data_IF_942505885649
#
_entry.id   IF_942505885649
#
_cell.length_a   1.000
_cell.length_b   1.000
_cell.length_c   1.000
_cell.angle_alpha   90.00
_cell.angle_beta   90.00
_cell.angle_gamma   90.00
#
_symmetry.space_group_name_H-M   'P 1'
#
loop_
_entity.id
_entity.type
_entity.pdbx_description
1 polymer ?
#
# COMPACT_ATOMS: atom_id res chain seq x y z
N UNK A 1 13.50 11.81 -8.28
CA UNK A 1 13.30 11.09 -7.20
C UNK A 1 14.24 11.50 -6.14
N UNK A 2 14.10 12.53 -5.47
CA UNK A 2 15.03 12.93 -4.08
C UNK A 2 15.36 12.16 -3.19
N UNK A 3 16.87 11.83 -2.81
CA UNK A 3 17.01 10.63 -1.80
C UNK A 3 17.21 11.92 -0.73
N UNK A 4 16.28 11.59 0.59
CA UNK A 4 16.46 12.70 1.52
C UNK A 4 17.96 12.30 1.76
N UNK A 5 18.49 13.51 2.33
CA UNK A 5 19.79 13.69 2.93
C UNK A 5 20.29 12.97 4.38
N UNK A 6 20.68 11.81 4.49
CA UNK A 6 20.11 10.72 5.79
C UNK A 6 19.13 10.89 5.88
N UNK A 7 18.05 9.88 6.16
CA UNK A 7 17.39 8.86 6.67
C UNK A 7 17.14 8.74 8.45
N UNK A 8 16.84 9.33 8.86
CA UNK A 8 16.94 8.84 9.95
C UNK A 8 17.01 7.42 10.45
N UNK A 9 17.51 7.31 11.34
CA UNK A 9 17.51 5.44 11.67
C UNK A 9 16.00 5.02 12.24
N UNK A 10 15.49 4.43 11.48
CA UNK A 10 14.39 3.77 12.20
C UNK A 10 14.34 3.11 13.26
N UNK A 11 15.64 2.75 13.96
CA UNK A 11 16.35 2.19 15.02
C UNK A 11 15.97 3.12 16.19
N UNK A 12 16.64 4.24 16.27
CA UNK A 12 16.26 5.12 17.14
C UNK A 12 14.96 5.69 17.20
N UNK A 13 14.62 6.23 16.07
CA UNK A 13 13.11 6.72 16.68
C UNK A 13 12.33 5.54 17.17
N UNK A 14 12.22 4.56 16.49
CA UNK A 14 11.73 3.25 17.65
C UNK A 14 12.47 3.16 19.27
N UNK A 15 13.73 3.29 19.47
CA UNK A 15 13.80 3.74 20.95
C UNK A 15 12.99 4.83 21.71
N UNK A 16 13.08 5.65 21.02
CA UNK A 16 12.78 7.26 21.13
C UNK A 16 11.06 6.72 21.52
N UNK A 17 10.35 6.48 20.49
CA UNK A 17 9.15 5.99 21.06
C UNK A 17 9.00 4.87 22.49
N UNK A 18 9.52 4.21 22.30
CA UNK A 18 9.77 2.92 23.35
C UNK A 18 9.84 4.10 24.82
N UNK A 19 10.54 5.14 24.64
CA UNK A 19 11.01 6.24 26.01
C UNK A 19 10.00 7.11 26.46
N UNK A 20 8.54 6.84 25.14
CA UNK A 20 7.37 7.99 25.59
C UNK A 20 7.51 9.22 24.68
N UNK A 21 9.03 9.16 24.19
CA UNK A 21 8.33 10.52 23.16
C UNK A 21 7.88 10.24 21.81
N UNK A 22 6.68 11.41 21.65
CA UNK A 22 5.85 11.28 20.76
C UNK A 22 5.88 12.30 19.27
N UNK A 23 6.79 13.50 19.89
CA UNK A 23 6.74 14.85 19.38
C UNK A 23 8.08 15.47 19.42
N UNK A 24 9.19 15.17 18.25
CA UNK A 24 10.18 15.98 18.70
C UNK A 24 11.18 16.08 17.43
N UNK A 25 12.19 17.30 18.00
CA UNK A 25 12.81 17.38 16.68
C UNK A 25 13.72 16.38 16.61
N UNK A 26 14.26 15.67 15.31
CA UNK A 26 15.27 14.52 15.22
C UNK A 26 16.70 15.22 15.12
N UNK A 27 17.36 16.21 14.59
CA UNK A 27 18.31 16.78 14.42
C UNK A 27 17.95 18.62 13.73
N UNK A 28 18.76 19.44 13.33
CA UNK A 28 18.63 20.48 13.19
C UNK A 28 17.88 20.97 11.94
N UNK A 29 17.24 19.90 11.21
CA UNK A 29 16.08 20.13 10.23
C UNK A 29 15.31 19.26 9.78
N UNK A 30 14.69 18.13 10.79
CA UNK A 30 14.37 17.43 10.81
C UNK A 30 13.44 16.80 12.22
N UNK A 31 11.88 16.64 11.98
CA UNK A 31 11.24 16.85 13.20
C UNK A 31 9.83 15.31 13.06
N UNK A 32 9.92 14.67 14.13
CA UNK A 32 9.14 13.56 14.21
C UNK A 32 7.47 13.97 15.11
N UNK A 33 6.49 13.55 14.08
CA UNK A 33 5.41 13.95 14.90
C UNK A 33 4.73 12.31 14.97
N UNK A 34 4.52 11.85 15.92
CA UNK A 34 4.37 10.36 16.08
C UNK A 34 2.96 10.35 17.64
N UNK A 35 2.45 11.60 17.91
CA UNK A 35 1.30 12.37 18.70
C UNK A 35 0.48 11.91 17.74
N UNK A 36 -1.26 11.24 17.52
CA UNK A 36 -1.80 11.30 16.84
C UNK A 36 -2.51 12.39 16.10
N UNK A 37 -2.69 13.53 17.06
CA UNK A 37 -3.16 14.86 17.16
C UNK A 37 -2.34 15.59 16.70
N UNK A 38 -0.97 15.64 16.30
CA UNK A 38 0.04 16.35 15.84
C UNK A 38 0.34 16.13 14.28
N UNK A 39 0.23 14.21 14.39
CA UNK A 39 0.53 14.29 13.01
C UNK A 39 -0.57 14.24 12.24
N UNK A 40 -1.67 14.53 12.43
CA UNK A 40 -2.79 14.47 12.08
C UNK A 40 -2.56 16.39 11.52
N UNK A 41 -2.44 17.41 12.03
CA UNK A 41 -1.99 18.86 12.19
C UNK A 41 -1.24 18.80 10.81
N UNK A 42 0.16 18.12 11.07
CA UNK A 42 1.11 17.99 9.98
C UNK A 42 0.60 17.58 8.91
N UNK A 43 -0.09 16.71 8.55
CA UNK A 43 -0.52 16.42 7.48
C UNK A 43 -1.62 17.10 7.26
N UNK A 44 -1.99 18.07 7.41
CA UNK A 44 -3.15 19.41 6.98
C UNK A 44 -2.23 20.60 6.36
N UNK A 45 -0.90 21.12 6.52
CA UNK A 45 -0.46 21.64 6.22
C UNK A 45 0.64 21.91 4.78
N UNK A 46 0.49 22.53 4.74
CA UNK A 46 1.61 22.86 3.30
C UNK A 46 3.18 22.70 2.64
N UNK A 47 3.27 21.21 2.33
CA UNK A 47 4.27 20.53 1.96
C UNK A 47 4.49 19.88 0.86
N UNK A 48 5.77 19.40 0.89
CA UNK A 48 6.40 18.63 -0.56
C UNK A 48 6.03 16.95 0.34
N UNK A 49 5.32 16.19 -0.64
CA UNK A 49 5.37 14.70 -0.66
C UNK A 49 7.09 14.32 -0.97
N UNK A 50 7.66 14.19 -0.45
CA UNK A 50 8.98 13.16 -0.92
C UNK A 50 9.13 12.30 -2.12
N UNK A 51 7.81 10.92 -1.19
CA UNK A 51 7.38 10.16 -1.93
C UNK A 51 6.94 10.63 -3.61
N UNK A 52 6.31 11.66 -4.01
CA UNK A 52 5.44 11.84 -5.04
C UNK A 52 6.53 12.79 -5.80
N UNK A 53 6.42 12.74 -7.35
CA UNK A 53 7.29 13.95 -8.49
C UNK A 53 6.46 15.00 -8.14
N UNK A 54 7.70 16.05 -7.76
CA UNK A 54 6.94 17.65 -7.73
C UNK A 54 6.24 18.01 -8.81
N UNK A 55 6.11 17.71 -10.14
CA UNK A 55 5.22 18.07 -11.37
C UNK A 55 3.94 17.93 -10.70
N UNK A 56 3.42 16.91 -10.10
CA UNK A 56 2.31 16.67 -9.61
C UNK A 56 1.67 17.77 -8.29
N UNK A 57 2.69 18.41 -7.77
CA UNK A 57 2.07 19.45 -7.14
C UNK A 57 2.70 20.92 -7.39
N UNK A 58 3.45 20.97 -9.00
CA UNK A 58 4.16 22.18 -9.25
C UNK A 58 2.79 23.29 -9.21
N UNK A 59 2.86 24.23 -9.21
CA UNK A 59 2.22 25.78 -9.71
C UNK A 59 2.47 25.68 -10.85
N UNK A 60 1.25 26.09 -11.52
CA UNK A 60 1.26 27.09 -12.40
C UNK A 60 1.51 28.21 -12.54
N UNK A 61 2.03 29.08 -13.49
CA UNK A 61 2.22 30.50 -13.10
C UNK A 61 0.96 31.65 -12.83
N UNK A 62 -0.58 30.93 -12.61
CA UNK A 62 -1.78 31.22 -12.96
C UNK A 62 -2.29 31.00 -11.08
N UNK A 63 -1.19 30.68 -10.41
CA UNK A 63 -1.63 30.46 -9.04
C UNK A 63 -2.71 29.36 -8.81
N UNK A 64 -3.20 28.56 -9.82
CA UNK A 64 -3.94 27.47 -9.55
C UNK A 64 -3.24 26.34 -9.13
N UNK A 65 -2.21 26.26 -8.14
CA UNK A 65 -0.94 25.49 -7.51
C UNK A 65 -2.14 24.07 -6.47
N UNK A 66 -1.87 23.14 -6.90
CA UNK A 66 -2.34 21.80 -6.43
C UNK A 66 -3.54 21.18 -6.95
N UNK A 67 -3.96 21.72 -7.73
CA UNK A 67 -5.52 21.28 -8.31
C UNK A 67 -5.28 20.23 -9.14
N UNK A 68 -4.47 19.99 -10.09
CA UNK A 68 -4.31 18.81 -10.58
C UNK A 68 -4.10 17.38 -9.56
N UNK A 69 -3.32 17.34 -8.55
CA UNK A 69 -3.40 16.45 -7.70
C UNK A 69 -4.62 16.16 -7.27
N UNK A 70 -5.45 16.94 -6.28
CA UNK A 70 -6.97 17.06 -6.13
C UNK A 70 -7.83 16.48 -7.45
N UNK A 71 -7.85 17.16 -8.43
CA UNK A 71 -8.78 16.58 -9.44
C UNK A 71 -8.01 15.40 -9.75
N UNK A 72 -7.13 14.68 -9.97
CA UNK A 72 -6.36 13.74 -10.30
C UNK A 72 -7.49 12.51 -9.00
N UNK A 73 -6.80 12.69 -7.99
CA UNK A 73 -7.78 12.17 -6.58
C UNK A 73 -8.76 11.90 -6.30
N UNK A 74 -9.59 13.32 -6.83
CA UNK A 74 -10.90 12.81 -7.31
C UNK A 74 -12.00 12.08 -7.88
N UNK A 75 -11.24 11.97 -9.13
CA UNK A 75 -11.60 11.20 -10.57
C UNK A 75 -11.16 9.34 -9.58
N UNK A 76 -9.99 9.08 -9.56
CA UNK A 76 -9.58 8.32 -9.01
C UNK A 76 -10.24 7.57 -8.05
N UNK A 77 -10.58 8.59 -6.89
CA UNK A 77 -11.62 7.91 -5.52
C UNK A 77 -12.93 7.65 -6.27
N UNK A 78 -13.96 7.97 -7.38
CA UNK A 78 -14.84 8.53 -8.24
C UNK A 78 -14.31 6.98 -8.80
N UNK A 79 -13.76 6.82 -9.70
CA UNK A 79 -13.83 5.19 -10.44
C UNK A 79 -13.53 4.31 -9.30
N UNK A 80 -12.63 4.29 -8.50
CA UNK A 80 -12.77 3.01 -7.21
C UNK A 80 -14.02 2.76 -6.99
N UNK A 81 -14.79 3.90 -6.57
CA UNK A 81 -15.95 3.66 -5.85
C UNK A 81 -16.97 3.01 -6.75
N UNK A 82 -17.17 3.25 -8.00
CA UNK A 82 -17.74 2.81 -9.49
C UNK A 82 -17.03 1.55 -9.74
N UNK A 83 -16.08 1.34 -9.52
CA UNK A 83 -15.66 -0.02 -9.30
C UNK A 83 -15.69 -1.03 -8.58
N UNK A 84 -16.48 -0.78 -7.08
CA UNK A 84 -16.26 -1.59 -5.92
C UNK A 84 -17.94 -2.38 -6.28
N UNK A 85 -17.56 -3.45 -6.79
CA UNK A 85 -18.91 -4.39 -7.35
C UNK A 85 -18.69 -5.61 -7.65
N UNK A 86 -19.61 -6.77 -6.91
CA UNK A 86 -19.03 -8.03 -6.59
C UNK A 86 -18.50 -8.50 -8.64
N UNK A 87 -18.90 -7.72 -9.73
CA UNK A 87 -17.97 -8.47 -10.70
C UNK A 87 -16.80 -8.17 -10.73
N UNK A 88 -16.11 -6.61 -10.68
CA UNK A 88 -14.83 -6.39 -10.18
C UNK A 88 -14.17 -6.96 -9.32
N UNK A 89 -14.39 -7.29 -7.80
CA UNK A 89 -13.88 -8.51 -7.30
C UNK A 89 -13.90 -9.64 -7.37
N UNK A 90 -14.77 -10.13 -8.53
CA UNK A 90 -14.52 -11.21 -8.76
C UNK A 90 -13.35 -11.71 -9.65
N UNK A 91 -13.13 -10.95 -10.06
CA UNK A 91 -12.15 -10.67 -11.69
C UNK A 91 -10.85 -10.44 -10.80
N UNK A 92 -11.13 -9.20 -9.68
CA UNK A 92 -9.68 -9.55 -9.13
C UNK A 92 -9.52 -10.76 -8.23
N UNK A 93 -9.92 -11.41 -8.18
CA UNK A 93 -10.34 -12.77 -7.06
C UNK A 93 -9.23 -13.43 -8.44
N UNK A 94 -9.93 -13.72 -9.03
CA UNK A 94 -9.65 -14.64 -10.15
C UNK A 94 -8.39 -14.35 -11.21
N UNK A 95 -7.72 -13.43 -11.03
CA UNK A 95 -6.26 -12.72 -11.23
C UNK A 95 -5.75 -13.35 -10.27
N UNK A 96 -5.80 -13.16 -9.32
CA UNK A 96 -5.01 -13.25 -7.99
C UNK A 96 -4.93 -14.66 -7.81
N UNK A 97 -5.68 -15.92 -7.66
CA UNK A 97 -5.86 -16.75 -7.96
C UNK A 97 -4.68 -17.89 -9.28
N UNK A 98 -4.90 -17.39 -10.10
CA UNK A 98 -4.57 -17.42 -11.53
C UNK A 98 -3.05 -17.17 -11.14
N UNK A 99 -2.47 -15.68 -10.41
CA UNK A 99 -1.01 -15.78 -9.87
C UNK A 99 -0.68 -16.62 -9.22
N UNK A 100 -1.32 -17.35 -7.81
CA UNK A 100 -0.75 -17.96 -6.94
C UNK A 100 -0.59 -18.95 -7.96
N UNK A 101 -1.52 -19.86 -8.25
CA UNK A 101 -1.36 -21.12 -9.25
C UNK A 101 -0.20 -21.22 -10.10
N UNK A 102 0.33 -19.74 -10.92
CA UNK A 102 1.49 -19.92 -11.47
C UNK A 102 2.64 -20.71 -10.68
N UNK A 103 2.60 -20.75 -9.80
CA UNK A 103 3.97 -21.55 -8.86
C UNK A 103 3.26 -23.04 -8.43
N UNK A 104 2.27 -23.33 -8.69
CA UNK A 104 1.62 -24.90 -8.30
C UNK A 104 2.86 -25.54 -8.38
N UNK A 105 2.60 -26.75 -7.73
CA UNK A 105 3.27 -27.81 -7.64
C UNK A 105 4.97 -27.84 -7.66
N UNK A 106 5.44 -26.45 -7.32
CA UNK A 106 6.80 -25.96 -7.45
C UNK A 106 6.85 -25.42 -5.70
N UNK A 107 8.35 -25.59 -4.90
CA UNK A 107 8.54 -24.63 -4.03
C UNK A 107 8.89 -23.35 -4.26
N UNK A 108 8.09 -22.36 -3.60
CA UNK A 108 8.22 -20.66 -3.71
C UNK A 108 7.78 -19.93 -2.81
N UNK A 109 8.79 -18.79 -2.83
CA UNK A 109 9.39 -17.88 -1.81
C UNK A 109 7.91 -17.14 -1.68
N UNK A 110 7.20 -17.29 -0.78
CA UNK A 110 5.41 -17.17 -0.89
C UNK A 110 5.23 -15.44 -0.38
N UNK A 111 6.50 -15.13 -0.05
CA UNK A 111 6.51 -13.75 0.09
C UNK A 111 6.53 -12.62 -0.84
N UNK A 112 7.58 -13.02 -1.83
CA UNK A 112 7.53 -12.31 -2.77
C UNK A 112 6.60 -12.82 -4.28
N UNK A 113 5.66 -14.24 -3.94
CA UNK A 113 4.38 -14.51 -4.77
C UNK A 113 3.07 -13.59 -4.12
N UNK A 114 2.92 -13.66 -3.27
CA UNK A 114 1.93 -12.86 -2.81
C UNK A 114 1.91 -11.40 -2.90
N UNK A 115 3.09 -10.81 -2.73
CA UNK A 115 3.68 -9.09 -3.15
C UNK A 115 2.78 -9.11 -4.49
N UNK A 116 3.49 -9.74 -5.67
CA UNK A 116 3.40 -9.96 -6.97
C UNK A 116 2.16 -10.11 -7.09
N UNK A 117 1.14 -10.95 -6.87
CA UNK A 117 -0.09 -10.97 -6.63
C UNK A 117 -1.11 -9.88 -6.33
N UNK A 118 -1.07 -9.67 -5.56
CA UNK A 118 -1.64 -8.18 -4.96
C UNK A 118 -1.29 -6.98 -6.03
N UNK A 119 0.02 -6.55 -6.29
CA UNK A 119 0.32 -5.96 -6.99
C UNK A 119 -0.38 -5.81 -9.04
N UNK A 120 -0.43 -7.00 -8.85
CA UNK A 120 -0.83 -7.51 -10.14
C UNK A 120 -2.23 -7.72 -10.88
N UNK A 121 -2.84 -8.12 -9.69
CA UNK A 121 -4.19 -7.79 -9.55
C UNK A 121 -5.01 -6.98 -9.99
N UNK A 122 -4.46 -5.93 -9.89
CA UNK A 122 -5.55 -4.20 -9.78
C UNK A 122 -4.64 -3.54 -11.36
N UNK A 123 -4.23 -4.24 -11.83
CA UNK A 123 -3.50 -3.96 -13.09
C UNK A 123 -4.79 -3.42 -14.49
N UNK A 124 -5.52 -4.22 -13.99
CA UNK A 124 -7.12 -3.50 -15.16
C UNK A 124 -7.77 -2.46 -14.62
N UNK A 125 -8.06 -2.21 -12.82
CA UNK A 125 -7.87 -0.94 -12.60
C UNK A 125 -7.52 -0.06 -13.01
N UNK A 126 -6.54 0.34 -13.11
CA UNK A 126 -5.20 0.78 -13.54
C UNK A 126 -5.42 1.08 -14.93
N UNK A 127 -5.52 0.25 -16.24
CA UNK A 127 -5.14 0.65 -17.35
C UNK A 127 -5.83 -0.82 -18.06
N UNK A 128 -7.21 -0.82 -18.71
CA UNK A 128 -8.35 -2.07 -18.39
C UNK A 128 -7.96 -2.67 -19.71
N UNK A 129 -7.16 -1.91 -20.79
CA UNK A 129 -6.86 -2.45 -22.02
C UNK A 129 -5.46 -2.18 -22.48
N UNK A 130 -4.39 -2.73 -21.74
CA UNK A 130 -3.36 -3.47 -22.11
C UNK A 130 -3.36 -4.56 -22.47
N UNK A 131 -2.59 -4.72 -23.55
CA UNK A 131 -2.16 -6.07 -24.33
C UNK A 131 -1.13 -6.77 -23.40
N UNK A 132 -0.90 -7.96 -23.99
CA UNK A 132 -0.40 -9.06 -22.67
C UNK A 132 0.97 -8.24 -22.60
N UNK A 133 1.84 -8.17 -24.29
CA UNK A 133 3.08 -7.78 -24.47
C UNK A 133 2.97 -6.26 -23.19
N UNK A 134 1.95 -5.84 -22.91
CA UNK A 134 2.13 -3.81 -22.39
C UNK A 134 2.31 -4.94 -21.15
N UNK A 135 1.47 -5.63 -20.79
CA UNK A 135 1.23 -6.10 -19.58
C UNK A 135 2.16 -6.67 -18.65
N UNK A 136 2.77 -7.43 -19.60
CA UNK A 136 4.39 -8.21 -19.04
C UNK A 136 5.63 -7.47 -18.72
N UNK A 137 5.79 -5.90 -19.27
CA UNK A 137 6.91 -4.43 -19.39
C UNK A 137 6.13 -4.05 -18.08
N UNK A 138 5.14 -3.57 -17.39
CA UNK A 138 4.74 -3.13 -16.37
C UNK A 138 5.18 -3.70 -15.04
N UNK A 139 4.63 -5.33 -15.43
CA UNK A 139 4.52 -6.18 -14.26
C UNK A 139 6.09 -6.56 -14.11
N UNK A 140 6.97 -6.68 -14.98
CA UNK A 140 8.67 -6.70 -14.85
C UNK A 140 8.91 -5.85 -14.05
N UNK A 141 8.38 -4.64 -14.34
CA UNK A 141 8.73 -3.22 -13.49
C UNK A 141 8.76 -3.13 -12.16
N UNK A 142 7.24 -3.33 -11.92
CA UNK A 142 6.54 -3.89 -10.68
C UNK A 142 7.15 -4.84 -9.73
N UNK A 143 8.05 -6.26 -10.47
CA UNK A 143 8.38 -6.84 -9.77
C UNK A 143 9.73 -6.72 -9.31
N UNK A 144 10.56 -5.86 -10.17
CA UNK A 144 11.68 -5.36 -9.62
C UNK A 144 11.93 -4.01 -9.12
N UNK A 145 10.77 -3.77 -8.72
CA UNK A 145 10.57 -2.44 -7.73
C UNK A 145 10.57 -3.34 -6.09
N UNK A 146 9.25 -3.95 -6.12
CA UNK A 146 9.40 -5.50 -5.32
C UNK A 146 11.07 -6.01 -4.75
N UNK A 147 11.25 -6.53 -5.63
CA UNK A 147 12.56 -7.02 -4.95
C UNK A 147 13.85 -6.00 -4.49
N UNK A 148 13.68 -4.93 -5.02
CA UNK A 148 14.70 -3.72 -4.54
C UNK A 148 14.07 -3.16 -3.06
N UNK A 149 12.73 -3.23 -2.63
CA UNK A 149 12.03 -2.98 -1.41
C UNK A 149 12.43 -3.96 -0.50
N UNK A 150 12.42 -5.40 -0.96
CA UNK A 150 12.90 -6.67 0.14
C UNK A 150 14.21 -6.70 0.34
N UNK A 151 14.88 -6.65 -0.61
CA UNK A 151 16.50 -5.93 -0.41
C UNK A 151 17.10 -5.00 -0.33
N UNK A 152 16.82 -3.95 0.07
CA UNK A 152 17.60 -2.81 0.00
C UNK A 152 19.60 -3.29 -0.36
N UNK A 153 20.01 -3.40 0.83
CA UNK A 153 21.30 -4.05 0.66
C UNK A 153 21.78 -4.58 -0.11
N UNK A 154 21.27 -4.82 -1.25
CA UNK A 154 21.79 -5.91 -1.94
C UNK A 154 21.89 -5.32 -3.13
N UNK A 155 21.25 -3.76 -3.48
CA UNK A 155 21.81 -3.17 -4.19
C UNK A 155 22.75 -2.20 -4.79
N UNK A 156 23.80 -2.43 -5.04
CA UNK A 156 25.03 -2.03 -6.12
C UNK A 156 24.43 -0.76 -7.42
N UNK A 157 25.18 -0.45 -7.81
CA UNK A 157 24.73 0.51 -8.75
C UNK A 157 24.41 -0.25 -9.98
N UNK A 158 24.87 -0.59 -10.09
CA UNK A 158 25.29 -2.17 -11.25
C UNK A 158 23.50 -2.77 -11.20
N UNK A 159 22.87 -2.75 -10.14
CA UNK A 159 22.15 -3.79 -10.01
C UNK A 159 20.98 -3.02 -10.32
N UNK A 160 21.08 -1.63 -10.14
CA UNK A 160 20.16 -0.67 -10.48
C UNK A 160 19.60 -0.12 -12.02
N UNK A 161 20.59 -0.83 -12.69
CA UNK A 161 20.30 -0.41 -14.13
C UNK A 161 19.03 -1.32 -14.99
N UNK A 162 18.66 -2.46 -14.68
CA UNK A 162 17.43 -3.25 -14.97
C UNK A 162 16.31 -2.31 -14.35
N UNK A 163 16.23 -2.28 -13.25
CA UNK A 163 15.05 -1.09 -12.60
C UNK A 163 15.01 0.35 -13.18
N UNK A 164 16.05 0.91 -13.63
CA UNK A 164 16.39 2.33 -14.58
C UNK A 164 15.06 1.53 -15.96
N UNK A 165 15.69 1.07 -16.34
CA UNK A 165 15.08 0.36 -17.68
C UNK A 165 13.91 -0.21 -18.12
N UNK A 166 13.63 -1.14 -16.96
CA UNK A 166 11.91 -1.32 -16.91
C UNK A 166 11.37 0.02 -16.62
N UNK A 167 11.59 0.63 -15.54
CA UNK A 167 10.92 2.19 -15.28
C UNK A 167 10.99 2.95 -16.59
N UNK A 168 12.09 3.07 -17.41
CA UNK A 168 11.17 3.83 -18.64
C UNK A 168 10.78 3.03 -19.74
N UNK A 169 11.05 1.57 -19.52
CA UNK A 169 9.81 1.23 -20.60
C UNK A 169 8.46 1.10 -20.19
N UNK A 170 8.16 0.83 -18.62
CA UNK A 170 6.63 1.15 -18.36
C UNK A 170 6.30 2.33 -18.51
N UNK A 171 7.27 3.53 -18.48
CA UNK A 171 6.93 4.99 -18.44
C UNK A 171 6.20 4.99 -20.51
N UNK A 172 7.10 4.44 -21.26
CA UNK A 172 6.69 4.46 -22.65
C UNK A 172 5.38 3.51 -22.66
N UNK A 173 4.95 2.49 -22.19
CA UNK A 173 3.96 1.98 -22.63
C UNK A 173 2.64 3.07 -21.78
N UNK A 174 2.88 3.56 -20.60
CA UNK A 174 2.20 4.17 -20.18
C UNK A 174 1.80 5.37 -20.77
N UNK A 175 3.03 6.03 -21.38
CA UNK A 175 2.56 7.11 -22.42
C UNK A 175 1.73 6.75 -23.67
N UNK A 176 2.00 5.97 -23.99
CA UNK A 176 1.24 5.08 -25.11
C UNK A 176 -0.24 5.02 -25.14
N UNK A 177 -0.12 4.45 -23.75
CA UNK A 177 -1.78 4.27 -23.35
C UNK A 177 -2.62 5.76 -23.22
N UNK A 178 -2.05 6.66 -22.45
CA UNK A 178 -2.53 7.88 -22.81
C UNK A 178 -2.89 8.52 -23.81
N UNK A 179 -2.01 8.52 -24.90
CA UNK A 179 -2.13 9.18 -26.02
C UNK A 179 -3.11 8.17 -27.00
N UNK A 180 -3.51 6.79 -26.73
CA UNK A 180 -4.31 6.04 -27.43
C UNK A 180 -5.65 6.16 -26.74
N UNK A 181 -5.62 6.85 -25.96
CA UNK A 181 -6.82 6.67 -24.59
C UNK A 181 -7.71 8.07 -25.32
N UNK A 182 -6.54 9.31 -25.84
CA UNK A 182 -6.99 10.30 -25.62
C UNK A 182 -7.99 10.21 -27.03
N UNK A 183 -7.46 9.74 -27.77
CA UNK A 183 -8.06 9.35 -29.14
C UNK A 183 -8.98 8.60 -29.60
N UNK A 184 -9.17 7.87 -28.21
CA UNK A 184 -10.61 7.18 -28.44
C UNK A 184 -11.95 7.95 -28.12
N UNK A 185 -13.16 7.85 -28.70
CA UNK A 185 -13.94 8.45 -28.14
C UNK A 185 -15.10 7.43 -27.03
N UNK A 186 -14.41 6.22 -26.75
CA UNK A 186 -15.23 5.29 -25.77
C UNK A 186 -14.21 5.42 -24.60
N UNK A 187 -15.33 6.03 -23.38
CA UNK A 187 -14.74 6.46 -22.07
C UNK A 187 -14.42 4.98 -20.95
N UNK A 188 -13.34 5.00 -20.56
CA UNK A 188 -12.99 3.33 -19.94
C UNK A 188 -13.29 3.41 -18.46
N UNK A 189 -13.89 2.40 -17.83
CA UNK A 189 -13.89 2.46 -16.06
C UNK A 189 -12.71 1.75 -15.52
N UNK A 190 -11.69 3.01 -15.73
CA UNK A 190 -10.19 2.54 -14.97
C UNK A 190 -9.56 3.94 -14.35
N UNK A 191 -8.38 3.45 -14.08
CA UNK A 191 -7.93 4.84 -13.31
C UNK A 191 -6.91 6.12 -14.21
N UNK A 192 -6.88 5.67 -15.04
CA UNK A 192 -6.11 6.14 -16.42
C UNK A 192 -7.49 7.43 -17.13
N UNK A 193 -8.62 6.61 -17.11
CA UNK A 193 -9.87 7.67 -17.35
C UNK A 193 -9.70 9.12 -16.47
N UNK A 194 -9.24 8.93 -15.53
CA UNK A 194 -9.14 9.76 -14.58
C UNK A 194 -8.63 11.19 -15.12
N UNK A 195 -7.24 10.54 -15.15
CA UNK A 195 -6.12 11.38 -15.77
C UNK A 195 -6.58 11.86 -16.98
N UNK A 196 -7.03 10.98 -18.30
CA UNK A 196 -7.19 11.64 -19.68
C UNK A 196 -8.40 12.68 -19.84
N UNK A 197 -8.99 12.75 -18.76
CA UNK A 197 -10.16 13.59 -18.57
C UNK A 197 -9.87 14.76 -18.00
N UNK A 198 -8.99 14.84 -17.26
CA UNK A 198 -7.51 16.11 -16.89
C UNK A 198 -7.08 16.08 -17.50
N UNK A 199 -6.70 15.58 -18.65
CA UNK A 199 -5.19 15.95 -19.66
C UNK A 199 -5.15 17.55 -19.66
N UNK A 200 -6.34 18.33 -20.12
CA UNK A 200 -5.57 19.25 -20.81
C UNK A 200 -5.04 20.77 -19.42
N UNK A 201 -5.29 20.19 -18.08
CA UNK A 201 -4.76 20.83 -17.19
C UNK A 201 -3.63 19.96 -16.72
N UNK A 202 -3.17 18.97 -17.07
CA UNK A 202 -2.16 18.02 -16.41
C UNK A 202 -0.84 18.20 -17.39
N UNK A 203 -1.17 18.11 -18.76
CA UNK A 203 -0.37 17.91 -19.75
C UNK A 203 0.29 16.45 -19.68
N UNK A 204 1.43 15.82 -20.87
CA UNK A 204 1.59 14.78 -20.58
C UNK A 204 2.40 14.01 -19.54
N UNK A 205 3.27 15.12 -19.09
CA UNK A 205 4.35 14.57 -17.90
C UNK A 205 3.76 14.66 -16.79
N UNK A 206 2.95 15.31 -16.12
CA UNK A 206 1.89 15.34 -14.96
C UNK A 206 0.86 14.27 -15.13
N UNK A 207 0.58 13.55 -16.50
CA UNK A 207 -0.55 12.52 -16.16
C UNK A 207 0.07 11.24 -16.56
N UNK A 208 1.69 11.14 -16.85
CA UNK A 208 2.52 9.95 -16.55
C UNK A 208 2.97 9.82 -15.20
N UNK A 209 3.40 11.21 -14.81
CA UNK A 209 3.58 10.80 -13.54
C UNK A 209 3.06 10.07 -11.86
N UNK A 210 1.88 11.18 -12.66
CA UNK A 210 0.13 10.36 -11.78
C UNK A 210 -0.01 8.88 -11.98
N UNK A 211 0.49 8.37 -13.15
CA UNK A 211 0.02 6.98 -13.78
C UNK A 211 1.20 6.35 -12.94
N UNK A 212 2.82 6.53 -12.92
CA UNK A 212 3.84 6.18 -12.58
C UNK A 212 3.46 5.70 -11.08
N UNK A 213 3.41 7.23 -10.51
CA UNK A 213 3.05 6.98 -9.09
C UNK A 213 1.94 6.12 -8.51
N UNK A 214 0.96 5.76 -9.28
CA UNK A 214 0.28 4.96 -9.09
C UNK A 214 0.85 3.58 -9.30
N UNK A 215 1.61 3.29 -10.13
CA UNK A 215 2.51 1.83 -10.35
C UNK A 215 3.56 1.70 -9.17
N UNK A 216 3.58 2.73 -9.04
CA UNK A 216 5.32 2.92 -7.40
C UNK A 216 4.28 2.23 -5.81
N UNK A 217 2.98 2.88 -6.02
CA UNK A 217 2.49 2.75 -4.81
C UNK A 217 1.74 1.39 -4.61
N UNK A 218 0.87 0.59 -5.47
CA UNK A 218 0.51 -0.39 -5.27
C UNK A 218 1.97 -1.79 -5.55
N UNK A 219 3.33 -1.54 -6.09
CA UNK A 219 4.09 -2.44 -6.12
C UNK A 219 5.04 -2.57 -4.88
N UNK A 220 4.43 -1.86 -3.64
CA UNK A 220 5.08 -2.32 -2.14
C UNK A 220 4.36 -2.68 -1.28
N UNK A 221 3.37 -1.30 -0.78
CA UNK A 221 3.10 -1.37 0.72
C UNK A 221 1.54 -2.52 0.80
N UNK A 222 0.78 -2.17 -0.64
CA UNK A 222 -0.15 -3.24 -0.04
C UNK A 222 0.31 -4.78 -0.13
N UNK A 223 1.32 -5.24 -0.63
CA UNK A 223 1.99 -6.36 -1.31
C UNK A 223 2.53 -6.89 0.66
N UNK A 224 3.27 -6.09 0.68
CA UNK A 224 4.27 -6.38 2.35
C UNK A 224 3.03 -6.88 3.26
N UNK A 225 2.21 -5.68 3.34
CA UNK A 225 0.54 -6.07 4.01
C UNK A 225 0.11 -7.54 4.10
N UNK A 226 -0.47 -7.37 2.90
CA UNK A 226 -0.71 -8.59 2.29
C UNK A 226 0.47 -10.49 2.78
N UNK A 227 1.19 -10.21 2.28
CA UNK A 227 2.37 -11.18 2.92
C UNK A 227 2.51 -11.23 4.52
N UNK A 228 2.13 -10.18 5.33
CA UNK A 228 2.42 -10.44 6.58
C UNK A 228 1.57 -11.23 7.29
N UNK A 229 0.01 -10.74 6.27
CA UNK A 229 -1.17 -10.91 7.10
C UNK A 229 -1.42 -12.80 6.82
N UNK A 230 -0.80 -13.21 5.51
CA UNK A 230 -0.70 -14.43 5.51
C UNK A 230 -0.01 -15.86 6.08
N UNK A 231 1.10 -14.84 6.12
CA UNK A 231 1.84 -15.55 7.19
C UNK A 231 1.23 -15.64 8.30
N UNK A 232 1.10 -14.76 9.39
CA UNK A 232 0.60 -15.02 10.67
C UNK A 232 -0.67 -15.47 10.55
N UNK A 233 -1.47 -15.75 9.11
CA UNK A 233 -2.73 -16.61 9.46
C UNK A 233 -2.73 -18.23 9.12
N UNK A 234 -1.41 -18.42 8.19
CA UNK A 234 -0.96 -19.63 8.21
C UNK A 234 -0.09 -20.24 9.12
N UNK A 235 0.06 -19.25 10.17
CA UNK A 235 0.86 -19.58 11.52
C UNK A 235 -0.07 -19.69 12.75
N UNK A 236 -1.32 -19.99 12.24
CA UNK A 236 -2.61 -19.30 13.23
C UNK A 236 -3.70 -20.37 13.41
N UNK A 237 -3.61 -21.82 13.47
CA UNK A 237 -4.95 -22.79 12.81
C UNK A 237 -6.25 -22.33 13.60
N UNK A 238 -6.27 -21.79 14.63
CA UNK A 238 -7.69 -21.41 15.45
C UNK A 238 -7.79 -20.17 14.47
N UNK A 239 -7.28 -19.17 13.85
CA UNK A 239 -7.92 -17.91 13.41
C UNK A 239 -8.24 -19.03 11.30
N UNK A 240 -7.70 -19.87 11.46
CA UNK A 240 -7.82 -20.49 9.77
C UNK A 240 -8.87 -21.22 10.04
N UNK A 241 -9.72 -21.74 11.27
CA UNK A 241 -11.02 -22.71 11.46
C UNK A 241 -12.17 -21.65 11.55
N UNK A 242 -11.63 -20.76 12.40
CA UNK A 242 -12.83 -19.62 12.50
C UNK A 242 -13.12 -18.58 11.17
N UNK A 243 -12.16 -18.43 10.81
CA UNK A 243 -12.13 -17.59 9.35
C UNK A 243 -12.96 -18.65 8.12
N UNK A 244 -12.55 -19.93 7.62
CA UNK A 244 -13.04 -20.98 7.06
C UNK A 244 -14.67 -20.94 7.42
N UNK A 245 -14.90 -21.09 9.04
CA UNK A 245 -16.00 -20.97 9.05
C UNK A 245 -16.97 -20.06 9.03
N UNK A 246 -16.79 -19.05 8.97
CA UNK A 246 -17.26 -18.02 8.65
C UNK A 246 -17.73 -17.71 7.20
N UNK A 247 -16.56 -17.64 6.57
CA UNK A 247 -16.34 -17.75 4.74
C UNK A 247 -17.44 -18.76 4.45
N UNK A 248 -17.22 -20.06 5.08
CA UNK A 248 -18.36 -21.04 4.01
C UNK A 248 -19.83 -20.56 5.03
N UNK A 249 -20.45 -20.00 5.36
CA UNK A 249 -21.51 -19.76 6.16
C UNK A 249 -22.05 -18.38 5.85
N UNK A 250 -20.76 -17.61 4.87
CA UNK A 250 -21.17 -16.46 4.06
C UNK A 250 -21.78 -16.89 2.81
N UNK A 251 -22.85 -15.91 2.20
CA UNK A 251 -23.47 -15.66 0.61
C UNK A 251 -21.92 -15.93 -0.17
N UNK A 252 -22.14 -16.95 -1.03
CA UNK A 252 -20.94 -17.12 -2.30
C UNK A 252 -20.55 -15.68 -2.68
N UNK A 253 -20.22 -14.74 -2.32
CA UNK A 253 -19.89 -13.55 -2.84
C UNK A 253 -18.22 -13.48 -2.07
N UNK A 254 -18.11 -12.93 -3.36
CA UNK A 254 -16.05 -12.40 -3.28
C UNK A 254 -16.69 -11.75 -1.10
N UNK A 255 -15.96 -11.57 -0.40
CA UNK A 255 -15.91 -11.09 0.55
C UNK A 255 -15.70 -9.38 0.38
N UNK A 256 -16.38 -8.79 1.04
CA UNK A 256 -15.94 -6.85 0.99
C UNK A 256 -16.73 -5.98 1.59
N UNK A 257 -15.98 -5.25 1.84
CA UNK A 257 -16.82 -3.82 2.95
C UNK A 257 -18.13 -3.29 2.26
N UNK A 258 -19.23 -3.66 3.32
CA UNK A 258 -18.82 -3.90 4.63
C UNK A 258 -18.57 -5.16 5.71
N UNK A 259 -18.36 -6.04 5.21
CA UNK A 259 -17.98 -7.32 5.82
C UNK A 259 -19.07 -7.90 6.76
N UNK A 260 -20.31 -7.36 6.16
CA UNK A 260 -21.70 -8.01 6.89
C UNK A 260 -21.92 -9.19 7.91
N UNK A 261 -21.37 -10.22 6.63
CA UNK A 261 -21.48 -11.18 6.79
C UNK A 261 -20.11 -12.01 7.62
N UNK A 262 -18.83 -11.32 7.40
CA UNK A 262 -17.73 -11.72 7.83
C UNK A 262 -17.09 -10.64 8.96
N UNK A 263 -17.68 -10.54 10.22
CA UNK A 263 -17.08 -9.75 11.05
C UNK A 263 -16.06 -9.85 11.65
N UNK A 264 -15.47 -11.54 11.69
CA UNK A 264 -14.20 -12.35 12.44
C UNK A 264 -12.99 -11.70 11.63
N UNK A 265 -13.63 -11.70 9.71
CA UNK A 265 -12.29 -11.61 9.05
C UNK A 265 -12.06 -9.89 9.06
N UNK A 266 -13.10 -9.12 8.92
CA UNK A 266 -12.75 -7.83 9.28
C UNK A 266 -11.88 -7.51 10.48
N UNK A 267 -12.56 -8.14 11.24
CA UNK A 267 -11.57 -7.90 12.63
C UNK A 267 -9.59 -8.09 12.49
N UNK A 268 -9.05 -9.31 12.11
CA UNK A 268 -8.25 -9.98 11.53
C UNK A 268 -8.07 -9.36 10.51
N UNK A 269 -8.48 -8.13 9.63
CA UNK A 269 -7.72 -7.56 8.31
C UNK A 269 -7.33 -6.36 9.30
N UNK A 270 -8.20 -5.97 9.85
CA UNK A 270 -8.05 -4.59 10.77
C UNK A 270 -6.82 -4.52 11.87
N UNK A 271 -6.86 -5.67 12.22
CA UNK A 271 -5.25 -6.33 13.14
C UNK A 271 -4.23 -6.50 12.33
N UNK A 272 -4.77 -7.22 11.03
CA UNK A 272 -2.77 -6.87 10.29
C UNK A 272 -2.98 -5.24 9.94
N UNK A 273 -3.71 -5.12 9.44
CA UNK A 273 -3.70 -3.58 8.89
C UNK A 273 -2.67 -2.34 10.04
N UNK A 274 -3.36 -2.83 11.51
CA UNK A 274 -2.50 -1.94 12.60
C UNK A 274 -0.90 -2.25 12.44
N UNK A 275 -0.80 -4.02 12.57
CA UNK A 275 0.60 -4.40 12.97
C UNK A 275 1.42 -4.06 11.53
N UNK A 276 0.95 -4.15 10.58
CA UNK A 276 1.79 -4.07 9.17
C UNK A 276 1.71 -3.03 7.96
N UNK A 277 1.23 -1.98 8.86
CA UNK A 277 0.85 -0.24 8.31
C UNK A 277 2.04 -0.31 7.62
N UNK A 278 2.46 0.85 6.33
CA UNK A 278 3.27 1.68 6.09
C UNK A 278 3.93 2.45 7.29
N UNK A 279 5.58 1.95 7.44
CA UNK A 279 6.20 2.27 8.85
C UNK A 279 6.18 3.94 8.71
N UNK A 280 6.84 4.50 8.04
CA UNK A 280 7.06 6.47 7.89
C UNK A 280 6.70 6.98 6.34
N UNK A 281 6.28 8.09 6.96
CA UNK A 281 6.11 9.22 5.80
C UNK A 281 6.98 10.40 6.11
N UNK A 282 7.89 10.53 5.05
CA UNK A 282 8.45 11.78 4.62
C UNK A 282 7.79 12.78 3.88
N UNK A 283 7.76 14.10 4.55
CA UNK A 283 6.97 15.54 4.29
C UNK A 283 8.37 16.39 4.13
N UNK A 284 8.39 17.54 3.07
CA UNK A 284 9.23 18.32 2.87
C UNK A 284 8.47 20.13 3.41
N UNK A 285 8.74 20.30 4.63
CA UNK A 285 7.75 21.94 4.58
C UNK A 285 7.52 22.61 3.47
N UNK A 286 7.12 23.25 3.03
CA UNK A 286 6.59 24.26 1.56
C UNK A 286 6.86 25.54 2.63
N UNK A 287 6.44 25.98 3.76
CA UNK A 287 6.03 27.23 4.59
C UNK A 287 6.36 26.62 6.03
N UNK A 288 6.98 27.99 7.20
CA UNK A 288 7.05 27.58 8.23
C UNK A 288 5.49 27.17 8.72
N UNK A 289 5.73 26.23 9.71
CA UNK A 289 4.25 26.19 10.76
C UNK A 289 5.37 25.64 12.19
N UNK A 290 4.01 25.83 12.90
CA UNK A 290 4.22 24.96 14.42
C UNK A 290 2.67 23.76 14.57
N UNK A 291 3.59 22.70 15.30
CA UNK A 291 2.84 21.92 16.68
C UNK A 291 3.06 21.53 17.36
N UNK A 292 2.45 22.17 18.16
CA UNK A 292 3.14 22.19 19.99
C UNK A 292 3.80 23.20 20.27
N UNK A 293 5.23 22.85 20.52
CA UNK A 293 6.10 23.34 20.84
C UNK A 293 7.24 23.69 19.81
N UNK A 294 7.29 22.47 18.99
CA UNK A 294 7.82 22.75 17.70
C UNK A 294 7.45 23.76 16.33
N UNK A 295 8.62 24.18 15.98
CA UNK A 295 8.27 25.23 15.04
C UNK A 295 9.43 24.65 13.87
N UNK A 296 8.85 23.91 12.38
CA UNK A 296 9.29 23.60 11.33
C UNK A 296 9.79 24.69 10.52
N UNK A 297 10.87 25.11 9.84
CA UNK A 297 10.92 26.32 9.09
C UNK A 297 10.75 25.42 7.27
N UNK A 298 10.80 26.22 6.20
CA UNK A 298 10.22 25.75 4.87
C UNK A 298 11.67 25.16 4.67
N UNK A 299 11.72 24.40 4.02
CA UNK A 299 12.76 23.26 3.51
C UNK A 299 13.49 22.09 4.56
N UNK A 300 12.14 22.47 5.62
CA UNK A 300 12.52 21.25 7.29
C UNK A 300 11.73 19.36 6.55
N UNK A 301 12.27 18.68 7.36
CA UNK A 301 11.67 17.44 6.81
C UNK A 301 11.15 17.03 7.99
N UNK A 302 10.07 16.72 7.85
CA UNK A 302 9.38 16.28 9.41
C UNK A 302 8.35 14.40 8.39
N UNK A 303 8.52 13.86 9.85
CA UNK A 303 7.68 12.73 9.65
C UNK A 303 6.45 11.83 10.30
N UNK A 304 5.47 11.78 9.85
CA UNK A 304 4.33 10.98 10.11
C UNK A 304 4.60 9.43 10.45
N UNK A 305 4.04 9.12 11.33
CA UNK A 305 3.87 7.34 11.25
C UNK A 305 3.23 6.72 11.69
N UNK A 306 2.18 5.76 11.25
CA UNK A 306 1.12 5.04 11.31
C UNK A 306 1.46 3.67 12.31
N UNK A 307 2.77 3.51 12.27
CA UNK A 307 3.33 2.36 12.99
C UNK A 307 3.69 2.50 14.09
N UNK A 308 4.09 3.84 14.30
CA UNK A 308 4.91 4.23 16.14
C UNK A 308 3.15 4.36 16.52
N UNK A 309 1.85 4.97 16.06
CA UNK A 309 0.82 5.61 16.66
C UNK A 309 0.37 4.17 16.63
N UNK A 310 0.42 3.20 16.26
CA UNK A 310 -0.28 1.59 16.54
C UNK A 310 0.55 1.01 17.64
N UNK A 311 1.41 1.33 18.18
CA UNK A 311 2.62 0.57 19.20
C UNK A 311 2.48 1.29 20.09
N UNK A 312 2.11 2.45 20.15
CA UNK A 312 1.88 3.38 21.68
C UNK A 312 0.70 2.74 22.24
N UNK A 313 1.56 2.55 23.58
CA UNK A 313 1.22 1.92 24.80
C UNK A 313 -0.40 2.52 25.32
N UNK A 314 -0.23 3.62 25.00
CA UNK A 314 -1.07 4.69 25.38
C UNK A 314 -2.40 4.59 24.98
N UNK A 315 -2.63 3.83 23.66
CA UNK A 315 -3.92 3.86 22.60
C UNK A 315 -4.08 2.63 22.06
N UNK A 316 -3.08 1.54 22.94
CA UNK A 316 -3.32 0.10 22.10
C UNK A 316 -2.79 -0.82 23.15
N UNK A 317 -3.36 -1.25 24.07
CA UNK A 317 -3.32 -2.53 25.53
C UNK A 317 -2.59 -3.65 24.82
N UNK A 318 -1.07 -3.66 24.86
CA UNK A 318 -0.55 -4.96 24.41
C UNK A 318 -0.21 -4.93 23.10
N UNK A 319 0.23 -3.87 22.29
CA UNK A 319 0.79 -3.02 21.36
C UNK A 319 1.22 -4.18 20.11
N UNK A 320 2.14 -5.01 21.13
CA UNK A 320 2.57 -6.11 19.99
C UNK A 320 2.44 -7.44 19.80
N UNK A 321 1.03 -7.42 20.30
CA UNK A 321 0.55 -9.21 20.60
C UNK A 321 -0.22 -8.60 19.44
N UNK A 322 -0.28 -9.53 17.93
CA UNK A 322 -1.60 -10.21 17.20
C UNK A 322 -2.65 -10.21 18.04
N UNK A 323 -3.46 -9.17 18.12
CA UNK A 323 -4.82 -9.39 18.46
C UNK A 323 -6.19 -8.99 18.11
N UNK A 324 -6.82 -10.22 16.87
CA UNK A 324 -7.88 -9.40 16.12
C UNK A 324 -9.33 -9.30 17.32
N UNK A 325 -9.54 -10.01 17.71
CA UNK A 325 -10.46 -9.97 19.34
C UNK A 325 -10.32 -8.46 20.05
N UNK A 326 -9.50 -7.42 20.01
CA UNK A 326 -9.84 -6.72 20.47
C UNK A 326 -10.84 -5.35 19.29
N UNK A 327 -10.84 -6.28 18.67
CA UNK A 327 -11.57 -5.40 17.47
C UNK A 327 -13.23 -5.40 17.74
N UNK A 328 -13.65 -6.43 18.23
CA UNK A 328 -14.74 -6.53 19.01
C UNK A 328 -15.43 -5.70 19.70
N UNK A 329 -14.61 -5.28 20.54
CA UNK A 329 -15.40 -4.30 21.68
C UNK A 329 -14.59 -3.03 21.44
N UNK A 330 -13.74 -2.53 20.66
CA UNK A 330 -13.19 -1.48 20.10
C UNK A 330 -13.39 -0.08 20.24
N UNK A 331 -13.25 0.67 21.68
CA UNK A 331 -13.27 1.91 21.52
C UNK A 331 -11.99 2.67 21.52
N UNK A 332 -11.86 2.77 20.22
CA UNK A 332 -10.65 3.30 19.26
C UNK A 332 -10.89 4.43 19.21
N UNK A 333 -9.34 5.26 19.99
CA UNK A 333 -9.38 7.05 20.09
C UNK A 333 -9.25 7.23 18.88
N UNK A 334 -10.18 8.73 18.69
CA UNK A 334 -9.70 9.28 17.20
C UNK A 334 -8.31 9.41 16.50
N UNK A 335 -7.76 8.99 15.24
CA UNK A 335 -6.72 9.35 15.19
C UNK A 335 -5.69 8.14 15.18
N UNK A 336 -5.64 7.40 16.22
CA UNK A 336 -4.83 6.24 16.79
C UNK A 336 -5.23 5.28 15.56
N UNK A 337 -5.94 4.83 14.63
CA UNK A 337 -5.82 4.02 13.83
C UNK A 337 -6.35 4.56 12.61
N UNK A 338 -4.60 4.60 12.03
CA UNK A 338 -4.89 5.86 10.49
C UNK A 338 -3.49 4.50 9.59
N UNK A 339 -4.04 3.28 9.58
CA UNK A 339 -3.32 2.10 8.39
C UNK A 339 -3.13 2.71 7.17
N UNK A 340 -4.20 3.73 7.02
CA UNK A 340 -4.02 4.53 5.29
C UNK A 340 -3.73 5.48 5.23
N UNK A 341 -3.46 6.94 6.49
CA UNK A 341 -2.61 7.86 6.83
C UNK A 341 -3.81 8.54 7.51
N UNK A 342 -3.53 9.94 7.53
CA UNK A 342 -4.39 10.95 7.51
C UNK A 342 -5.10 11.37 6.27
N UNK A 343 -6.10 12.05 6.77
CA UNK A 343 -6.66 13.20 5.47
C UNK A 343 -5.59 14.45 5.71
N UNK A 344 -6.30 15.29 4.80
CA UNK A 344 -6.70 14.98 3.23
C UNK A 344 -5.71 14.34 2.49
N UNK A 345 -4.62 13.60 3.03
CA UNK A 345 -3.76 12.59 2.42
C UNK A 345 -3.63 11.23 2.58
N UNK A 346 -4.77 10.83 2.67
CA UNK A 346 -5.28 9.20 3.43
C UNK A 346 -5.40 8.35 1.67
N UNK A 347 -4.61 6.88 2.09
CA UNK A 347 -4.66 6.69 0.52
C UNK A 347 -6.15 6.20 0.03
N UNK A 348 -5.74 6.83 -1.38
CA UNK A 348 -6.61 6.45 -1.85
C UNK A 348 -7.32 5.17 -2.45
N UNK A 349 -6.54 4.03 -2.41
CA UNK A 349 -6.73 2.98 -2.82
C UNK A 349 -7.34 2.06 -1.42
N UNK A 350 -7.44 2.97 0.08
CA UNK A 350 -8.38 1.98 1.25
C UNK A 350 -8.97 1.13 1.10
N UNK A 351 -10.09 1.13 0.51
CA UNK A 351 -11.23 0.31 0.19
C UNK A 351 -10.33 -0.92 -0.49
N UNK A 352 -9.59 -0.75 -2.02
CA UNK A 352 -9.87 -1.73 -2.67
C UNK A 352 -8.97 -2.38 -1.92
N UNK A 353 -7.68 -2.08 -1.24
CA UNK A 353 -6.72 -2.61 -0.53
C UNK A 353 -7.08 -4.01 0.60
N UNK A 354 -8.61 -3.08 1.15
CA UNK A 354 -8.34 -4.09 2.37
C UNK A 354 -9.68 -4.72 1.72
N UNK A 355 -10.73 -5.12 0.44
CA UNK A 355 -10.95 -6.08 -0.29
C UNK A 355 -10.20 -6.95 -0.43
N UNK A 356 -9.20 -6.33 -1.26
CA UNK A 356 -7.71 -7.04 -1.77
C UNK A 356 -7.15 -8.36 -0.82
N UNK A 357 -6.91 -7.60 0.70
CA UNK A 357 -6.94 -9.06 1.94
C UNK A 357 -8.08 -9.82 2.13
N UNK A 358 -9.10 -9.21 1.71
CA UNK A 358 -10.21 -10.37 2.19
C UNK A 358 -10.40 -11.20 1.30
N UNK A 359 -10.34 -11.35 0.25
CA UNK A 359 -9.85 -11.93 -1.19
C UNK A 359 -9.05 -12.95 -1.17
N UNK A 360 -7.71 -12.60 -0.69
CA UNK A 360 -6.52 -13.56 -0.20
C UNK A 360 -6.52 -13.85 0.45
N UNK A 361 -7.58 -13.94 1.71
CA UNK A 361 -7.95 -14.60 3.07
C UNK A 361 -8.65 -15.75 2.51
N UNK A 362 -9.78 -15.66 1.81
CA UNK A 362 -10.95 -16.74 1.19
C UNK A 362 -9.68 -17.61 0.39
N UNK A 363 -9.21 -16.74 -0.55
CA UNK A 363 -8.18 -17.80 -1.17
C UNK A 363 -7.90 -18.48 -0.48
N UNK A 364 -6.51 -18.43 0.17
CA UNK A 364 -6.20 -19.34 1.48
C UNK A 364 -6.50 -20.18 2.06
N UNK A 365 -7.77 -19.75 2.10
CA UNK A 365 -8.69 -20.64 3.29
C UNK A 365 -9.62 -21.59 2.28
N UNK A 366 -10.26 -21.55 1.27
CA UNK A 366 -11.02 -22.07 0.99
C UNK A 366 -11.16 -22.29 -0.61
N UNK A 367 -10.16 -21.61 -1.62
CA UNK A 367 -9.64 -22.20 -2.70
C UNK A 367 -8.06 -22.84 -2.87
N UNK A 368 -7.45 -22.56 -2.20
CA UNK A 368 -5.80 -23.17 -2.22
C UNK A 368 -5.52 -24.02 -1.17
N UNK A 369 -4.66 -25.04 -1.21
CA UNK A 369 -3.87 -25.65 -0.04
C UNK A 369 -2.58 -25.47 -0.09
N UNK A 370 -2.31 -24.59 0.82
CA UNK A 370 -0.63 -24.19 0.90
C UNK A 370 0.22 -24.78 2.18
N UNK A 371 1.36 -25.79 1.76
CA UNK A 371 2.24 -25.97 2.44
C UNK A 371 3.33 -25.21 2.84
N UNK A 372 3.85 -25.25 4.21
CA UNK A 372 4.89 -24.07 4.69
C UNK A 372 6.08 -24.88 4.24
N UNK A 373 6.96 -24.96 3.86
CA UNK A 373 8.45 -25.45 3.81
C UNK A 373 8.89 -25.89 5.61
N UNK A 374 9.70 -24.56 6.30
CA UNK A 374 9.77 -24.49 7.89
C UNK A 374 8.74 -23.70 8.54
N UNK A 375 7.38 -23.95 8.88
CA UNK A 375 6.32 -23.48 9.72
C UNK A 375 7.71 -22.44 10.87
N UNK A 376 8.67 -22.91 11.88
CA UNK A 376 9.12 -22.07 12.69
C UNK A 376 10.05 -21.49 12.44
N UNK A 377 10.60 -21.20 10.94
CA UNK A 377 11.30 -20.01 9.98
C UNK A 377 11.19 -18.81 10.04
N UNK A 378 9.98 -18.66 10.05
CA UNK A 378 8.95 -17.32 9.66
C UNK A 378 9.67 -16.28 10.81
N UNK A 379 10.22 -15.15 10.00
CA UNK A 379 10.49 -14.04 10.75
C UNK A 379 9.65 -12.51 10.30
N UNK A 380 9.35 -12.28 10.75
CA UNK A 380 8.57 -10.74 10.61
C UNK A 380 9.46 -9.73 10.92
N UNK A 381 10.09 -9.18 9.22
CA UNK A 381 10.72 -7.72 9.77
C UNK A 381 10.02 -6.47 9.22
N UNK A 382 10.24 -5.60 10.34
CA UNK A 382 9.79 -4.22 9.91
C UNK A 382 10.84 -3.20 9.57
N UNK A 383 11.32 -3.51 8.54
CA UNK A 383 12.19 -1.98 8.35
C UNK A 383 12.00 -1.11 7.35
N UNK A 384 11.76 -0.94 6.30
CA UNK A 384 11.18 0.37 5.21
C UNK A 384 9.98 -0.31 5.24
N UNK A 385 9.64 -1.21 4.66
CA UNK A 385 8.27 -2.19 4.27
C UNK A 385 8.50 -3.42 5.37
N UNK A 386 7.28 -3.91 5.60
CA UNK A 386 7.22 -4.99 6.06
C UNK A 386 7.67 -6.18 5.33
N UNK A 387 8.27 -7.43 5.78
CA UNK A 387 8.26 -8.24 4.78
C UNK A 387 8.68 -9.51 5.72
N UNK A 388 8.47 -10.93 5.37
CA UNK A 388 8.70 -12.18 6.06
C UNK A 388 9.61 -12.70 5.78
N UNK A 389 10.85 -13.04 6.18
CA UNK A 389 11.99 -14.10 6.06
C UNK A 389 11.64 -15.46 6.22
N UNK A 390 12.17 -16.41 5.25
CA UNK A 390 11.65 -17.53 5.66
C UNK A 390 10.20 -18.13 5.30
N UNK A 391 9.57 -17.16 4.77
CA UNK A 391 8.51 -17.78 3.90
C UNK A 391 8.27 -18.15 2.54
N UNK A 392 8.62 -19.46 2.84
CA UNK A 392 8.19 -20.60 1.91
C UNK A 392 7.88 -21.80 1.99
N UNK A 393 6.80 -22.12 0.39
CA UNK A 393 6.24 -23.34 0.55
C UNK A 393 6.14 -23.74 -0.58
N UNK A 394 5.00 -24.67 -0.37
CA UNK A 394 3.99 -24.83 -2.23
C UNK A 394 2.65 -24.95 -2.06
N UNK A 395 2.02 -24.65 -3.08
CA UNK A 395 0.68 -24.15 -3.06
C UNK A 395 0.47 -25.03 -4.31
N UNK A 396 -1.02 -25.36 -3.82
CA UNK A 396 -2.01 -26.26 -5.06
C UNK A 396 -3.44 -26.19 -4.84
N UNK A 397 -4.27 -26.32 -5.60
CA UNK A 397 -5.79 -25.99 -5.93
C UNK A 397 -6.52 -26.83 -4.94
N UNK A 398 -7.02 -26.74 -4.03
CA UNK A 398 -8.02 -27.51 -3.07
C UNK A 398 -8.66 -27.93 -4.21
N UNK A 399 -8.97 -29.10 -3.81
CA UNK A 399 -10.20 -30.29 -4.56
C UNK A 399 -11.08 -30.15 -4.04
N UNK A 400 -12.66 -29.34 -4.79
CA UNK A 400 -13.85 -29.33 -4.46
C UNK A 400 -14.35 -31.05 -3.54
#
# INVERSE_FOLDING_TARGET
MMIPKERPDITTMREDCSKGKEDYQVDDQSYAFFNPQSARLANQLNFADMTLPESLFDTQDDGQQAMSWQHIRSGWLKTLKELDTQAALSQVKQTMKTHLLSAAGKPANLDLLIQECIAFSVLDVMICDLTIQHRALITRHMRAQIQVLLKPETHTRLRQYPLLWYNLRAAQVIRKAIHKRRKSKEPRLDLLQSVVDNFAALGIDRALDAMMTLVTAISGPPGAVASCMAAQLLQSPQWQDKLRTELNAAPTQVPALPFKHTPQLHWFIKESLRMWSVPIVFREARCPFSVGKLTVQAGDTFFNSSYFVHRNEQYWPEPHVFDPLRWQQANVQPNTYVPFGWNPRACVGAQLGTNQLAILCQLLLCDLNITLTSPSALAFENMNIPSVAGFEGTISEQQA
#
